data_IF_104242655484
#
_entry.id   IF_104242655484
#
_cell.length_a   1.000
_cell.length_b   1.000
_cell.length_c   1.000
_cell.angle_alpha   90.00
_cell.angle_beta   90.00
_cell.angle_gamma   90.00
#
_symmetry.space_group_name_H-M   'P 1'
#
loop_
_entity.id
_entity.type
_entity.pdbx_description
1 polymer ?
#
# COMPACT_ATOMS: atom_id res chain seq x y z
N UNK A 1 -25.24 -33.01 13.26
CA UNK A 1 -25.97 -32.19 14.42
C UNK A 1 -25.63 -31.03 13.35
N UNK A 2 -24.97 -30.61 12.54
CA UNK A 2 -24.24 -29.32 11.37
C UNK A 2 -25.33 -29.27 10.63
N UNK A 3 -26.59 -30.24 10.24
CA UNK A 3 -27.32 -30.21 9.57
C UNK A 3 -28.87 -29.48 9.43
N UNK A 4 -28.38 -29.07 10.88
CA UNK A 4 -30.14 -28.17 11.73
C UNK A 4 -29.79 -26.94 11.28
N UNK A 5 -28.68 -26.24 11.46
CA UNK A 5 -27.91 -25.19 11.54
C UNK A 5 -28.21 -24.63 9.69
N UNK A 6 -27.62 -25.81 9.19
CA UNK A 6 -27.38 -25.49 7.44
C UNK A 6 -28.96 -25.44 6.84
N UNK A 7 -29.58 -25.82 7.71
CA UNK A 7 -30.89 -26.14 6.92
C UNK A 7 -31.87 -24.93 7.35
N UNK A 8 -31.75 -24.72 8.64
CA UNK A 8 -32.30 -23.25 8.35
C UNK A 8 -31.63 -21.85 7.89
N UNK A 9 -29.85 -22.03 7.74
CA UNK A 9 -29.94 -21.17 7.59
C UNK A 9 -30.45 -21.04 5.61
N UNK A 10 -30.34 -22.24 4.82
CA UNK A 10 -30.97 -22.28 3.90
C UNK A 10 -31.73 -22.42 3.14
N UNK A 11 -32.75 -22.29 4.24
CA UNK A 11 -34.39 -22.52 4.11
C UNK A 11 -34.97 -20.80 3.53
N UNK A 12 -34.32 -20.14 4.42
CA UNK A 12 -34.75 -18.28 4.34
C UNK A 12 -33.99 -17.45 3.07
N UNK A 13 -33.58 -18.06 2.09
CA UNK A 13 -32.94 -17.46 0.99
C UNK A 13 -32.77 -16.03 1.22
N UNK A 14 -34.06 -15.37 1.31
CA UNK A 14 -33.70 -13.94 1.34
C UNK A 14 -33.38 -13.56 2.40
N UNK A 15 -33.73 -14.17 3.51
CA UNK A 15 -32.74 -13.60 4.63
C UNK A 15 -31.59 -13.83 5.03
N UNK A 16 -31.22 -15.22 4.66
CA UNK A 16 -29.71 -15.41 3.88
C UNK A 16 -28.68 -14.28 3.65
N UNK A 17 -29.40 -13.89 2.21
CA UNK A 17 -29.02 -12.92 1.15
C UNK A 17 -28.57 -11.48 1.71
N UNK A 18 -29.85 -10.90 2.54
CA UNK A 18 -29.70 -9.71 3.39
C UNK A 18 -28.51 -9.89 4.17
N UNK A 19 -28.06 -10.99 5.00
CA UNK A 19 -27.13 -11.33 6.13
C UNK A 19 -26.23 -11.00 5.01
N UNK A 20 -25.66 -12.02 4.44
CA UNK A 20 -24.63 -11.82 3.57
C UNK A 20 -24.27 -10.65 3.00
N UNK A 21 -25.41 -9.87 2.33
CA UNK A 21 -24.86 -8.65 2.17
C UNK A 21 -24.25 -7.56 2.86
N UNK A 22 -24.51 -7.89 4.04
CA UNK A 22 -24.27 -6.93 4.93
C UNK A 22 -23.28 -7.18 5.55
N UNK A 23 -22.91 -8.24 5.78
CA UNK A 23 -21.31 -9.03 6.05
C UNK A 23 -20.31 -8.57 5.03
N UNK A 24 -20.58 -9.03 3.80
CA UNK A 24 -19.86 -8.63 2.14
C UNK A 24 -19.91 -7.18 2.24
N UNK A 25 -20.44 -6.11 2.82
CA UNK A 25 -20.30 -4.93 2.61
C UNK A 25 -19.14 -4.17 3.69
N UNK A 26 -19.61 -5.16 4.83
CA UNK A 26 -18.50 -4.52 5.95
C UNK A 26 -17.08 -5.15 5.61
N UNK A 27 -17.06 -6.31 5.49
CA UNK A 27 -15.68 -6.75 5.07
C UNK A 27 -14.60 -5.95 3.89
N UNK A 28 -15.52 -5.97 2.67
CA UNK A 28 -15.13 -5.40 1.68
C UNK A 28 -14.83 -3.74 2.16
N UNK A 29 -15.38 -3.10 2.61
CA UNK A 29 -14.97 -1.84 3.22
C UNK A 29 -13.73 -2.24 4.25
N UNK A 30 -13.68 -2.31 4.67
CA UNK A 30 -12.50 -2.43 5.92
C UNK A 30 -11.48 -3.59 5.17
N UNK A 31 -11.35 -4.26 4.06
CA UNK A 31 -10.36 -4.70 3.22
C UNK A 31 -10.01 -3.60 2.67
N UNK A 32 -10.75 -2.44 1.72
CA UNK A 32 -10.33 -1.35 1.15
C UNK A 32 -9.75 -0.37 1.87
N UNK A 33 -9.93 -0.12 3.12
CA UNK A 33 -9.67 0.81 4.14
C UNK A 33 -8.10 0.41 4.65
N UNK A 34 -8.06 -0.77 4.68
CA UNK A 34 -6.66 -1.17 5.20
C UNK A 34 -5.84 -1.82 3.76
N UNK A 35 -6.29 -1.70 3.17
CA UNK A 35 -5.39 -2.20 1.97
C UNK A 35 -5.05 -0.89 0.85
N UNK A 36 -5.54 0.36 1.33
CA UNK A 36 -5.19 1.83 1.17
C UNK A 36 -4.55 2.26 1.88
N UNK A 37 -4.55 1.97 3.54
CA UNK A 37 -2.93 2.43 4.26
C UNK A 37 -2.22 1.52 4.02
N UNK A 38 -1.90 0.29 3.59
CA UNK A 38 -1.01 -0.39 3.27
C UNK A 38 -0.36 0.09 2.09
N UNK A 39 -1.06 0.27 0.78
CA UNK A 39 -0.36 0.64 -0.09
C UNK A 39 0.39 2.17 0.08
N UNK A 40 0.03 2.90 0.61
CA UNK A 40 -0.22 4.34 1.23
C UNK A 40 1.36 4.24 2.04
N UNK A 41 1.62 3.56 2.89
CA UNK A 41 2.70 3.31 3.77
C UNK A 41 4.13 2.64 2.82
N UNK A 42 3.38 1.76 2.12
CA UNK A 42 4.80 1.10 1.43
C UNK A 42 5.73 1.84 0.18
N UNK A 43 4.17 2.53 -0.37
CA UNK A 43 4.86 3.52 -1.64
C UNK A 43 5.51 4.52 -1.26
N UNK A 44 5.36 5.23 -0.11
CA UNK A 44 6.26 6.79 0.35
C UNK A 44 7.80 6.28 0.33
N UNK A 45 7.72 5.40 0.88
CA UNK A 45 9.37 4.76 0.86
C UNK A 45 10.25 3.74 -0.34
N UNK A 46 8.93 3.49 -1.01
CA UNK A 46 9.50 2.61 -1.82
C UNK A 46 10.95 2.22 -3.05
N UNK A 47 11.20 4.01 -3.16
CA UNK A 47 12.33 4.04 -3.90
C UNK A 47 14.04 3.86 -2.98
N UNK A 48 14.03 4.37 -1.88
CA UNK A 48 14.44 4.04 -0.95
C UNK A 48 14.42 2.40 -0.74
N UNK A 49 13.85 2.20 -0.12
CA UNK A 49 13.78 0.17 0.00
C UNK A 49 14.03 -0.92 -0.89
N UNK A 50 13.97 0.06 -2.21
CA UNK A 50 14.46 -0.61 -3.32
C UNK A 50 15.89 -0.44 -3.78
N UNK A 51 16.52 0.79 -3.41
CA UNK A 51 17.96 1.63 -3.67
C UNK A 51 18.97 0.51 -3.96
N UNK A 52 19.05 -0.79 -2.50
CA UNK A 52 20.01 -1.42 -2.82
C UNK A 52 21.17 -0.76 -1.91
N UNK A 53 21.00 0.52 -1.38
CA UNK A 53 21.84 0.92 -1.11
C UNK A 53 22.09 0.77 0.50
N UNK A 54 23.08 0.77 1.36
CA UNK A 54 23.64 0.63 2.49
C UNK A 54 22.84 1.74 3.51
N UNK A 55 24.04 2.78 2.65
CA UNK A 55 23.57 4.43 3.61
C UNK A 55 23.46 5.32 2.77
N UNK A 56 22.14 6.17 3.29
CA UNK A 56 21.81 7.19 2.05
C UNK A 56 22.25 8.64 3.13
N UNK A 57 23.03 9.98 2.13
CA UNK A 57 23.82 11.22 2.54
C UNK A 57 22.64 11.62 1.90
N UNK A 58 21.90 12.81 2.28
CA UNK A 58 20.68 13.86 2.09
C UNK A 58 21.10 15.60 2.17
N UNK A 59 20.89 15.99 1.84
CA UNK A 59 20.81 17.89 2.12
C UNK A 59 20.65 17.77 3.99
N UNK A 60 21.56 18.36 4.31
CA UNK A 60 21.50 19.12 5.62
C UNK A 60 19.81 19.35 5.98
N UNK A 61 19.20 18.82 7.28
CA UNK A 61 17.74 19.29 7.65
C UNK A 61 16.70 18.47 7.08
N UNK A 62 17.00 17.20 5.63
CA UNK A 62 16.49 16.78 5.02
C UNK A 62 15.93 15.65 5.20
N UNK A 63 14.57 15.17 6.14
CA UNK A 63 13.84 14.32 6.68
C UNK A 63 13.03 13.22 5.81
N UNK A 64 13.23 13.15 4.39
CA UNK A 64 12.14 12.69 3.80
C UNK A 64 12.64 12.44 2.57
N UNK A 65 12.35 12.12 1.28
CA UNK A 65 12.58 11.62 0.16
C UNK A 65 12.43 12.42 -1.02
N UNK A 66 10.94 13.13 -0.59
CA UNK A 66 10.18 14.20 -2.45
C UNK A 66 10.80 15.34 -2.02
N UNK A 67 11.84 15.88 -1.23
CA UNK A 67 12.48 17.34 -0.81
C UNK A 67 12.80 17.78 -2.50
N UNK A 68 13.34 17.56 -3.14
CA UNK A 68 14.59 18.08 -4.74
C UNK A 68 15.77 18.69 -4.32
N UNK A 69 15.86 18.72 -2.86
CA UNK A 69 17.18 19.67 -2.43
C UNK A 69 18.19 18.72 -3.06
N UNK A 70 19.16 19.72 -3.26
CA UNK A 70 20.60 19.61 -4.08
C UNK A 70 21.59 19.82 -2.93
N UNK A 71 22.95 19.20 -3.21
CA UNK A 71 24.52 19.33 -2.52
C UNK A 71 26.08 19.44 -3.29
N UNK A 72 26.45 19.98 -3.17
CA UNK A 72 27.73 19.91 -4.10
C UNK A 72 28.21 18.35 -4.30
N UNK A 73 28.09 18.06 -5.69
CA UNK A 73 28.96 17.10 -6.39
C UNK A 73 30.67 16.75 -5.37
N UNK A 74 31.14 17.53 -4.74
CA UNK A 74 32.70 17.49 -4.14
C UNK A 74 32.17 16.68 -2.93
N UNK A 75 30.92 16.37 -2.58
CA UNK A 75 30.34 15.41 -1.09
C UNK A 75 30.62 14.10 -1.80
N UNK A 76 30.10 13.94 -3.06
CA UNK A 76 30.55 12.89 -3.61
C UNK A 76 31.80 12.12 -3.40
N UNK A 77 33.21 13.37 -4.44
CA UNK A 77 34.35 12.84 -3.95
C UNK A 77 34.87 12.35 -2.39
N UNK A 78 34.21 13.08 -1.82
CA UNK A 78 34.74 13.25 -0.43
C UNK A 78 34.05 11.63 0.29
N UNK A 79 32.86 11.15 0.02
CA UNK A 79 32.25 9.69 0.04
C UNK A 79 33.36 8.78 -0.49
N UNK A 80 33.50 8.75 -1.70
CA UNK A 80 34.06 7.84 -2.04
C UNK A 80 35.76 7.70 -1.29
N UNK A 81 36.38 8.73 -1.07
CA UNK A 81 37.39 8.54 -0.18
C UNK A 81 37.37 8.19 1.12
N UNK A 82 35.99 8.05 1.57
CA UNK A 82 36.26 7.73 2.80
C UNK A 82 36.47 5.83 2.95
N UNK A 83 37.08 5.24 4.10
CA UNK A 83 37.50 4.11 4.87
C UNK A 83 35.89 3.38 4.83
N UNK A 84 35.98 2.03 4.01
CA UNK A 84 34.90 1.68 4.55
C UNK A 84 34.13 1.61 3.39
N UNK A 85 33.88 2.39 2.51
CA UNK A 85 33.09 2.94 0.89
C UNK A 85 33.41 1.80 -0.08
N UNK A 86 32.29 0.80 -0.32
CA UNK A 86 32.52 0.15 -1.48
C UNK A 86 32.51 0.47 -2.95
N UNK A 87 30.96 1.14 -2.80
CA UNK A 87 30.72 1.87 -4.36
C UNK A 87 29.68 3.33 -3.43
N UNK A 88 29.98 4.17 -4.22
CA UNK A 88 29.29 5.62 -4.14
C UNK A 88 28.21 5.55 -5.82
N UNK A 89 27.28 5.92 -5.15
CA UNK A 89 26.52 6.45 -6.71
C UNK A 89 25.93 7.68 -6.11
N UNK A 90 25.75 8.65 -7.60
CA UNK A 90 25.14 10.10 -7.71
C UNK A 90 23.27 9.66 -7.36
N UNK A 91 22.34 10.09 -7.00
CA UNK A 91 20.92 10.06 -7.38
C UNK A 91 20.22 11.06 -7.27
N UNK A 92 19.37 11.56 -8.37
CA UNK A 92 19.03 12.54 -8.40
C UNK A 92 17.33 12.16 -8.56
N UNK A 93 16.50 13.25 -7.28
CA UNK A 93 15.16 13.26 -7.15
C UNK A 93 14.30 14.61 -7.72
N UNK A 94 13.72 14.98 -8.64
CA UNK A 94 13.25 16.18 -8.53
C UNK A 94 11.82 16.04 -9.36
N UNK A 95 11.18 17.05 -9.25
CA UNK A 95 10.18 17.11 -10.09
C UNK A 95 10.55 18.03 -11.50
N UNK A 96 9.53 17.50 -12.50
CA UNK A 96 9.23 17.99 -13.95
C UNK A 96 7.70 17.74 -14.67
N UNK A 97 7.88 18.94 -15.68
CA UNK A 97 6.91 18.79 -16.00
C UNK A 97 6.82 17.88 -17.70
N UNK A 98 6.33 17.01 -17.58
CA UNK A 98 5.69 16.19 -18.47
C UNK A 98 5.03 16.73 -19.52
N UNK A 99 5.12 16.74 -21.07
CA UNK A 99 4.48 17.44 -21.99
C UNK A 99 4.20 16.11 -22.93
N UNK A 100 2.66 15.73 -22.84
CA UNK A 100 2.02 14.91 -23.95
C UNK A 100 2.21 15.28 -25.00
N UNK A 101 1.79 13.90 -26.09
CA UNK A 101 1.85 13.86 -27.34
C UNK A 101 0.68 14.89 -27.83
N UNK A 102 -0.53 14.90 -26.83
CA UNK A 102 -1.66 15.69 -27.14
C UNK A 102 -1.40 16.92 -26.60
N UNK A 103 -0.37 17.33 -26.07
CA UNK A 103 0.01 18.83 -25.49
C UNK A 103 -0.39 19.19 -24.05
N UNK A 104 -1.26 18.63 -23.56
CA UNK A 104 -1.38 18.36 -21.89
C UNK A 104 -0.48 18.24 -21.39
N UNK A 105 0.03 18.77 -20.07
CA UNK A 105 1.08 18.50 -19.07
C UNK A 105 0.64 17.81 -17.99
N UNK A 106 1.55 17.16 -17.54
CA UNK A 106 1.65 16.15 -16.30
C UNK A 106 2.89 16.82 -15.71
N UNK A 107 2.37 16.82 -14.17
CA UNK A 107 3.83 16.54 -13.16
C UNK A 107 4.50 15.26 -12.79
N UNK A 108 5.30 15.48 -13.39
CA UNK A 108 6.24 13.84 -13.16
C UNK A 108 7.33 14.30 -11.84
N UNK A 109 7.87 13.00 -11.11
CA UNK A 109 9.57 12.95 -10.22
C UNK A 109 10.30 11.71 -11.14
N UNK A 110 11.20 13.07 -11.76
CA UNK A 110 12.22 12.65 -12.56
C UNK A 110 13.48 11.74 -11.31
N UNK A 111 13.87 10.46 -11.56
CA UNK A 111 14.71 9.89 -11.20
C UNK A 111 16.29 9.53 -11.73
N UNK A 112 17.23 10.24 -11.66
CA UNK A 112 18.49 10.08 -12.20
C UNK A 112 19.66 8.94 -11.56
N UNK A 113 20.12 8.12 -12.51
CA UNK A 113 21.04 7.21 -11.78
C UNK A 113 21.82 6.86 -12.93
N UNK A 114 23.11 6.18 -11.98
CA UNK A 114 23.89 6.28 -13.11
C UNK A 114 23.71 4.96 -14.06
N UNK A 115 23.44 4.57 -15.22
CA UNK A 115 23.05 3.28 -15.77
C UNK A 115 23.92 2.58 -15.63
N UNK A 116 23.42 0.84 -15.25
CA UNK A 116 24.52 0.00 -14.94
C UNK A 116 25.23 -0.31 -13.45
N UNK A 117 24.60 0.97 -12.61
CA UNK A 117 25.17 1.18 -10.93
C UNK A 117 24.43 -0.43 -10.22
N UNK A 118 24.81 -0.68 -9.02
CA UNK A 118 23.92 -1.69 -8.28
C UNK A 118 22.96 -1.04 -7.69
N UNK A 119 23.21 0.16 -7.81
CA UNK A 119 22.01 0.85 -6.31
C UNK A 119 21.27 2.29 -7.41
N UNK A 120 19.87 2.46 -6.41
CA UNK A 120 19.33 3.14 -7.40
C UNK A 120 18.45 2.77 -8.35
N UNK A 121 19.01 1.63 -8.92
CA UNK A 121 18.16 0.95 -10.64
C UNK A 121 16.75 1.03 -10.74
N UNK A 122 16.18 1.18 -11.59
CA UNK A 122 14.63 1.26 -11.73
C UNK A 122 14.21 -0.56 -11.53
N UNK A 123 13.67 -1.34 -10.63
CA UNK A 123 13.53 -2.49 -10.92
C UNK A 123 12.00 -2.97 -11.16
N UNK A 124 11.88 -4.41 -11.51
CA UNK A 124 10.88 -4.90 -12.01
C UNK A 124 10.33 -4.33 -13.53
N UNK A 125 11.34 -4.41 -14.55
CA UNK A 125 11.50 -4.03 -16.16
C UNK A 125 10.91 -5.01 -16.83
N UNK A 126 9.90 -4.88 -17.21
CA UNK A 126 8.76 -5.68 -18.43
C UNK A 126 9.33 -5.27 -19.81
N UNK A 127 9.39 -4.46 -20.23
CA UNK A 127 9.80 -4.18 -21.65
C UNK A 127 11.25 -3.13 -21.57
N UNK A 128 12.35 -3.99 -22.36
CA UNK A 128 13.47 -2.85 -22.50
C UNK A 128 14.49 -3.52 -21.32
N UNK A 129 15.37 -2.77 -20.75
CA UNK A 129 15.84 -2.99 -19.85
C UNK A 129 16.32 -1.54 -19.14
N UNK A 130 17.00 -2.21 -17.74
CA UNK A 130 17.07 -0.76 -16.83
C UNK A 130 18.70 -0.29 -17.27
N UNK A 131 19.27 -0.62 -17.92
CA UNK A 131 20.43 -0.23 -19.38
C UNK A 131 20.29 0.85 -19.85
N UNK A 132 18.93 0.33 -20.61
CA UNK A 132 18.37 1.78 -21.89
C UNK A 132 18.33 2.86 -21.77
N UNK A 133 18.27 3.40 -20.15
CA UNK A 133 18.50 4.72 -20.10
C UNK A 133 19.86 5.22 -20.12
N UNK A 134 21.21 4.28 -20.57
CA UNK A 134 21.77 5.19 -20.83
C UNK A 134 21.99 5.77 -22.40
N UNK A 135 21.31 6.05 -22.82
CA UNK A 135 20.59 6.33 -24.29
C UNK A 135 20.42 7.63 -24.40
N UNK A 136 20.61 8.41 -25.33
CA UNK A 136 20.42 9.57 -24.93
C UNK A 136 18.91 10.05 -25.05
N UNK A 137 18.48 11.01 -24.15
CA UNK A 137 17.14 11.46 -24.05
C UNK A 137 16.30 9.87 -23.78
N UNK A 138 16.83 8.91 -23.10
CA UNK A 138 15.93 7.69 -22.91
C UNK A 138 15.23 8.10 -21.27
N UNK A 139 14.15 7.19 -21.36
CA UNK A 139 14.03 7.34 -19.99
C UNK A 139 12.95 5.71 -20.23
N UNK A 140 12.35 5.42 -18.71
CA UNK A 140 11.79 4.50 -18.41
C UNK A 140 10.59 4.81 -17.16
N UNK A 141 9.45 4.10 -18.01
CA UNK A 141 7.78 4.44 -17.28
C UNK A 141 7.66 3.46 -16.73
N UNK A 142 6.59 3.19 -15.59
CA UNK A 142 5.40 2.57 -14.95
C UNK A 142 4.41 2.36 -15.85
N UNK A 143 4.42 1.09 -16.39
CA UNK A 143 2.82 0.98 -17.14
C UNK A 143 1.88 1.01 -16.96
N UNK A 144 1.26 1.73 -15.44
CA UNK A 144 0.15 1.95 -14.83
C UNK A 144 0.00 3.42 -15.29
N UNK A 145 1.23 3.86 -15.88
CA UNK A 145 0.97 5.67 -16.11
C UNK A 145 0.81 6.01 -17.55
N UNK A 146 1.36 5.45 -18.41
CA UNK A 146 0.51 4.86 -19.68
C UNK A 146 -0.42 5.71 -20.42
N UNK A 147 -1.36 5.69 -19.94
CA UNK A 147 -2.67 6.75 -20.14
C UNK A 147 -2.51 7.86 -19.80
N UNK A 148 -1.62 8.10 -18.35
CA UNK A 148 -1.47 9.11 -17.68
C UNK A 148 -0.83 10.37 -18.56
N UNK A 149 0.60 9.39 -18.89
CA UNK A 149 1.55 10.12 -19.57
C UNK A 149 1.36 10.45 -21.00
N UNK A 150 0.39 9.69 -21.90
CA UNK A 150 -0.14 9.36 -23.30
C UNK A 150 0.94 8.73 -24.10
N UNK A 151 1.56 7.32 -23.45
CA UNK A 151 2.63 6.87 -23.89
C UNK A 151 2.15 5.35 -24.09
N UNK A 152 2.41 4.64 -25.17
CA UNK A 152 1.79 3.17 -24.83
C UNK A 152 2.95 2.42 -25.39
N UNK A 153 4.28 2.85 -26.45
CA UNK A 153 5.07 1.73 -26.75
C UNK A 153 6.61 2.62 -26.88
N UNK A 154 7.26 1.34 -26.56
CA UNK A 154 9.07 1.81 -26.68
C UNK A 154 9.29 2.95 -28.23
N UNK A 155 10.13 3.71 -27.93
CA UNK A 155 9.97 4.70 -29.07
C UNK A 155 9.05 6.13 -28.85
N UNK A 156 8.61 5.65 -28.57
CA UNK A 156 7.19 7.20 -27.91
C UNK A 156 7.89 8.31 -27.61
N UNK A 157 7.83 9.12 -27.66
CA UNK A 157 8.50 10.63 -28.05
C UNK A 157 7.82 11.46 -27.75
N UNK A 158 8.50 12.28 -25.93
CA UNK A 158 7.73 13.38 -25.38
C UNK A 158 9.08 14.35 -25.33
N UNK A 159 8.48 15.47 -24.03
CA UNK A 159 8.93 16.54 -23.96
C UNK A 159 8.84 16.76 -22.19
N UNK A 160 9.98 16.82 -22.16
CA UNK A 160 10.46 16.79 -20.19
C UNK A 160 11.11 18.10 -20.02
N UNK A 161 10.67 19.02 -19.34
CA UNK A 161 11.08 20.28 -19.01
C UNK A 161 11.79 21.06 -20.08
N UNK A 162 11.14 21.10 -21.47
CA UNK A 162 11.53 21.63 -22.66
C UNK A 162 12.53 20.70 -23.45
N UNK A 163 12.88 19.39 -23.19
CA UNK A 163 14.01 18.65 -23.54
C UNK A 163 13.40 17.24 -24.41
N UNK A 164 13.92 16.78 -25.24
CA UNK A 164 12.81 15.73 -25.50
C UNK A 164 13.42 14.54 -25.09
N UNK A 165 12.98 13.82 -24.82
CA UNK A 165 12.63 12.55 -24.04
C UNK A 165 12.21 11.12 -24.99
N UNK A 166 12.88 9.94 -25.16
CA UNK A 166 12.12 9.08 -25.88
C UNK A 166 11.86 7.65 -24.52
N UNK A 167 10.77 7.04 -24.89
CA UNK A 167 10.56 6.20 -24.02
C UNK A 167 10.89 4.52 -24.17
N UNK A 168 12.19 4.18 -23.38
CA UNK A 168 12.95 3.06 -24.03
C UNK A 168 12.85 1.51 -23.25
N UNK A 169 11.32 2.16 -22.38
CA UNK A 169 11.38 0.50 -21.56
C UNK A 169 9.95 0.93 -20.38
N UNK A 170 9.27 -0.12 -19.84
CA UNK A 170 8.52 0.44 -18.92
C UNK A 170 8.85 -1.11 -17.75
N UNK A 171 7.98 -0.27 -16.44
CA UNK A 171 8.48 -0.98 -15.65
C UNK A 171 6.92 -1.46 -15.18
N UNK A 172 7.18 -2.34 -13.90
CA UNK A 172 5.54 -2.27 -13.29
C UNK A 172 6.06 -2.24 -11.39
N UNK A 173 4.97 -1.35 -11.01
CA UNK A 173 4.76 -1.27 -9.78
C UNK A 173 5.65 -0.43 -9.12
N UNK A 174 6.57 0.71 -9.66
CA UNK A 174 7.28 1.91 -9.22
C UNK A 174 6.06 2.76 -9.57
N UNK A 175 5.68 3.05 -8.32
CA UNK A 175 4.07 4.02 -7.93
C UNK A 175 4.90 5.18 -6.38
N UNK A 176 4.22 6.23 -7.16
CA UNK A 176 4.73 7.28 -6.02
C UNK A 176 2.78 7.53 -5.55
N UNK A 177 2.86 7.59 -3.83
CA UNK A 177 1.53 7.67 -3.77
C UNK A 177 1.20 9.24 -4.15
N UNK A 178 1.41 10.38 -4.06
CA UNK A 178 1.57 11.74 -4.58
C UNK A 178 0.75 11.89 -5.76
N UNK A 179 0.51 10.56 -6.92
CA UNK A 179 0.08 10.43 -7.99
C UNK A 179 1.11 11.16 -9.28
N UNK A 180 2.39 11.64 -8.88
CA UNK A 180 2.66 11.77 -9.72
C UNK A 180 4.21 10.93 -9.96
N UNK A 181 3.88 10.37 -10.92
CA UNK A 181 4.70 9.04 -11.97
C UNK A 181 6.16 9.42 -11.63
N UNK A 182 6.87 8.61 -11.14
CA UNK A 182 8.38 7.95 -11.02
C UNK A 182 8.83 7.77 -12.69
N UNK A 183 9.95 8.81 -13.67
CA UNK A 183 10.24 8.14 -14.91
C UNK A 183 12.19 8.27 -14.22
N UNK A 184 12.32 7.62 -14.75
CA UNK A 184 13.60 6.92 -14.57
C UNK A 184 14.73 7.42 -15.62
N UNK A 185 15.75 8.12 -15.55
CA UNK A 185 16.63 8.78 -16.52
C UNK A 185 17.90 8.50 -16.18
N UNK A 186 19.10 8.44 -17.01
CA UNK A 186 20.27 8.63 -16.84
C UNK A 186 20.24 10.07 -15.83
N UNK A 187 21.69 9.87 -15.18
CA UNK A 187 21.71 11.36 -14.35
C UNK A 187 21.90 12.36 -14.78
N UNK A 188 22.51 11.97 -15.93
CA UNK A 188 22.79 13.41 -17.07
C UNK A 188 21.65 14.14 -17.71
N UNK A 189 21.06 12.95 -17.93
CA UNK A 189 19.56 13.29 -18.09
C UNK A 189 18.33 13.84 -17.36
N UNK A 190 18.35 13.32 -16.00
CA UNK A 190 17.71 14.01 -15.32
C UNK A 190 18.15 15.55 -15.01
N UNK A 191 19.37 15.83 -14.94
CA UNK A 191 19.72 16.86 -14.85
C UNK A 191 19.17 18.26 -15.70
N UNK A 192 19.74 17.61 -17.04
CA UNK A 192 18.88 18.53 -18.12
C UNK A 192 17.13 18.64 -18.31
N UNK A 193 16.32 17.66 -17.60
CA UNK A 193 15.14 17.59 -17.13
C UNK A 193 14.38 18.24 -15.95
N UNK A 194 15.57 18.97 -15.02
CA UNK A 194 14.58 19.15 -14.06
C UNK A 194 15.10 20.66 -13.79
N UNK A 195 16.45 21.30 -14.19
CA UNK A 195 16.75 22.51 -14.34
C UNK A 195 17.68 23.54 -15.33
N UNK A 196 17.37 24.29 -16.58
CA UNK A 196 18.07 24.24 -17.27
C UNK A 196 18.88 25.27 -16.85
N UNK A 197 19.24 25.80 -15.51
CA UNK A 197 20.34 26.76 -14.52
C UNK A 197 20.90 25.89 -13.69
N UNK A 198 20.90 24.73 -13.19
CA UNK A 198 21.49 23.55 -12.43
C UNK A 198 23.02 23.75 -13.05
N UNK A 199 23.63 23.63 -12.22
CA UNK A 199 24.62 23.03 -12.01
C UNK A 199 25.20 21.88 -12.40
N UNK A 200 25.90 21.46 -13.39
CA UNK A 200 26.47 19.79 -13.67
C UNK A 200 26.83 19.09 -12.14
N UNK A 201 27.26 19.97 -11.05
CA UNK A 201 27.68 19.57 -10.22
C UNK A 201 26.83 19.79 -9.02
N UNK A 202 25.61 19.27 -9.22
CA UNK A 202 24.52 19.55 -8.24
C UNK A 202 24.05 17.95 -8.43
N UNK A 203 24.10 17.26 -6.64
CA UNK A 203 23.41 15.95 -6.08
C UNK A 203 22.62 16.09 -5.51
N UNK A 204 21.64 15.44 -5.56
CA UNK A 204 20.25 15.33 -4.78
C UNK A 204 20.89 14.54 -3.18
N UNK A 205 20.91 13.10 -3.51
CA UNK A 205 21.66 11.95 -2.35
C UNK A 205 22.44 11.49 -2.80
N UNK A 206 23.54 10.82 -2.21
CA UNK A 206 24.14 10.18 -2.50
C UNK A 206 24.07 8.94 -1.72
N UNK A 207 23.93 7.54 -2.64
CA UNK A 207 23.44 6.40 -2.21
C UNK A 207 25.12 5.80 -2.34
N UNK A 208 25.12 4.44 -0.51
CA UNK A 208 26.61 4.47 -0.30
C UNK A 208 26.44 2.78 0.52
N UNK A 209 27.15 2.02 -0.79
CA UNK A 209 27.57 0.70 -0.26
C UNK A 209 28.86 0.15 0.90
N UNK A 210 28.90 -0.35 2.14
CA UNK A 210 29.78 -1.03 2.75
C UNK A 210 30.91 -1.95 2.10
N UNK A 211 31.97 -1.86 2.31
CA UNK A 211 33.24 -2.42 2.01
C UNK A 211 32.56 -3.89 2.56
N UNK A 212 32.80 -5.28 2.12
CA UNK A 212 32.76 -6.36 2.71
C UNK A 212 33.54 -6.76 4.16
N UNK A 213 32.85 -7.01 4.82
CA UNK A 213 33.99 -7.06 6.31
C UNK A 213 33.26 -5.81 7.38
N UNK A 214 32.98 -4.30 6.79
CA UNK A 214 32.89 -3.47 7.03
C UNK A 214 31.12 -3.48 7.60
N UNK A 215 31.50 -3.11 9.07
CA UNK A 215 29.43 -2.72 9.56
C UNK A 215 28.90 -1.48 8.84
N UNK A 216 27.80 -1.78 8.94
CA UNK A 216 27.04 -0.21 8.60
C UNK A 216 26.99 0.85 9.66
N UNK A 217 27.29 -0.07 11.11
CA UNK A 217 27.50 1.77 11.75
C UNK A 217 28.93 1.91 11.92
N UNK A 218 29.82 1.13 11.64
CA UNK A 218 31.40 1.69 11.67
C UNK A 218 31.57 2.79 10.48
N UNK A 219 31.11 2.19 9.13
CA UNK A 219 31.21 2.87 7.53
C UNK A 219 30.08 4.21 8.27
N UNK A 220 28.92 4.37 8.91
CA UNK A 220 28.28 5.99 9.45
C UNK A 220 28.84 6.55 10.27
N UNK A 221 29.88 6.24 11.15
CA UNK A 221 30.94 6.66 11.88
C UNK A 221 31.99 7.21 11.14
N UNK A 222 32.55 6.54 10.10
CA UNK A 222 33.46 7.22 9.19
C UNK A 222 33.27 8.09 8.50
N UNK A 223 32.01 8.05 7.79
CA UNK A 223 31.34 9.21 7.00
C UNK A 223 31.16 10.66 7.91
N UNK A 224 30.84 10.03 9.03
CA UNK A 224 29.95 11.83 9.74
C UNK A 224 31.57 12.30 9.91
N UNK A 225 32.36 11.89 10.12
CA UNK A 225 33.67 12.23 11.05
C UNK A 225 34.54 13.32 9.88
N UNK A 226 33.93 12.86 8.29
CA UNK A 226 34.65 12.78 7.09
C UNK A 226 33.42 14.56 6.21
N UNK A 227 32.25 14.23 6.66
CA UNK A 227 31.39 14.92 6.08
C UNK A 227 30.21 15.99 7.11
N UNK A 228 30.55 17.36 6.83
CA UNK A 228 29.97 18.16 7.67
C UNK A 228 28.38 18.77 6.38
N UNK A 229 27.47 19.22 6.93
CA UNK A 229 26.35 19.97 6.38
C UNK A 229 26.17 18.97 5.59
N UNK A 230 25.56 17.80 6.05
CA UNK A 230 24.91 16.76 5.38
C UNK A 230 24.09 15.68 6.93
N UNK A 231 23.09 14.94 6.50
CA UNK A 231 22.82 14.05 7.29
C UNK A 231 22.76 12.66 6.71
N UNK A 232 22.97 11.74 7.38
CA UNK A 232 23.79 10.52 7.20
C UNK A 232 22.76 8.99 7.93
N UNK A 233 22.04 8.42 6.87
CA UNK A 233 20.94 7.88 7.63
C UNK A 233 21.55 6.35 6.91
N UNK A 234 21.08 5.40 7.68
CA UNK A 234 20.65 3.81 7.07
C UNK A 234 19.59 3.84 6.11
N UNK A 235 20.13 3.37 5.09
CA UNK A 235 18.43 2.90 4.55
C UNK A 235 17.19 2.54 5.29
N UNK A 236 17.08 1.87 6.50
CA UNK A 236 16.50 1.40 6.97
C UNK A 236 15.65 2.78 8.12
N UNK A 237 16.50 3.64 8.79
CA UNK A 237 16.38 5.01 9.12
C UNK A 237 15.68 5.96 7.82
N UNK A 238 16.58 6.18 6.78
CA UNK A 238 15.90 7.22 5.87
C UNK A 238 14.15 6.17 5.49
N UNK A 239 14.13 5.58 5.53
CA UNK A 239 12.30 4.91 4.81
C UNK A 239 11.59 5.03 6.48
N UNK A 240 12.19 5.09 7.37
CA UNK A 240 11.26 5.41 8.39
C UNK A 240 11.17 6.80 8.90
N UNK A 241 11.89 7.52 8.37
CA UNK A 241 11.68 8.81 8.50
C UNK A 241 11.20 9.49 7.65
N UNK A 242 11.10 9.24 6.27
CA UNK A 242 10.34 9.47 5.41
C UNK A 242 8.63 8.82 5.17
N UNK A 243 8.66 7.51 5.55
CA UNK A 243 7.50 7.41 6.53
C UNK A 243 6.62 8.29 7.57
N UNK A 244 7.77 8.71 8.38
CA UNK A 244 6.62 8.92 9.34
C UNK A 244 6.43 10.27 9.35
N UNK A 245 7.18 11.32 8.33
CA UNK A 245 6.97 12.41 7.53
C UNK A 245 5.63 12.79 6.78
N UNK A 246 5.22 11.47 6.07
CA UNK A 246 4.22 11.42 5.48
C UNK A 246 3.25 11.10 6.11
N UNK A 247 2.84 10.30 7.19
CA UNK A 247 1.74 10.21 8.14
C UNK A 247 1.56 10.75 9.07
N UNK A 248 2.91 11.34 9.58
CA UNK A 248 2.25 12.57 10.83
C UNK A 248 2.96 14.19 10.55
N UNK A 249 3.38 14.14 9.76
CA UNK A 249 3.76 15.59 9.80
C UNK A 249 2.61 16.34 8.56
N UNK A 250 3.02 15.86 7.42
CA UNK A 250 1.44 16.24 6.30
C UNK A 250 -0.13 15.80 7.10
N UNK A 251 -0.05 15.10 8.04
CA UNK A 251 -1.38 14.60 8.24
C UNK A 251 -1.99 13.30 7.16
N UNK A 252 -1.02 13.16 6.26
CA UNK A 252 -1.88 12.42 5.32
C UNK A 252 -2.29 10.78 5.50
N UNK A 253 -1.18 10.65 5.82
CA UNK A 253 -1.36 9.18 6.88
C UNK A 253 -2.11 8.83 7.96
N UNK A 254 -1.69 10.14 8.36
CA UNK A 254 -3.08 9.87 9.90
C UNK A 254 -4.47 10.16 9.23
N UNK A 255 -4.75 10.47 8.15
CA UNK A 255 -5.94 10.89 7.40
C UNK A 255 -6.78 9.30 7.10
N UNK A 256 -5.65 8.67 6.40
CA UNK A 256 -6.02 7.64 5.76
C UNK A 256 -6.15 6.40 6.75
N UNK A 257 -5.43 6.25 8.21
CA UNK A 257 -5.67 5.80 9.26
C UNK A 257 -6.52 5.52 9.91
N UNK A 258 -7.47 7.23 9.86
CA UNK A 258 -8.52 7.23 10.60
C UNK A 258 -9.91 6.45 10.06
N UNK A 259 -9.46 6.72 8.56
CA UNK A 259 -10.07 6.08 7.73
C UNK A 259 -10.76 4.71 7.84
N UNK A 260 -9.41 3.85 7.77
CA UNK A 260 -8.94 2.69 8.11
C UNK A 260 -9.64 2.23 9.53
N UNK A 261 -9.51 3.00 10.27
CA UNK A 261 -10.04 2.54 11.88
C UNK A 261 -11.96 2.90 11.72
N UNK A 262 -12.07 3.99 10.90
CA UNK A 262 -13.62 4.06 11.29
C UNK A 262 -14.27 3.20 10.27
N UNK A 263 -13.80 2.72 8.81
CA UNK A 263 -14.29 1.55 8.36
C UNK A 263 -14.43 0.41 9.30
N UNK A 264 -13.42 -0.11 10.03
CA UNK A 264 -13.40 -1.17 11.03
C UNK A 264 -14.74 -1.46 12.03
N UNK A 265 -15.06 -0.01 12.37
CA UNK A 265 -15.83 0.51 13.53
C UNK A 265 -16.96 0.56 12.99
N UNK A 266 -17.42 0.85 12.24
CA UNK A 266 -18.41 0.75 10.80
C UNK A 266 -18.81 -0.63 10.41
N UNK A 267 -17.87 -1.47 9.68
CA UNK A 267 -18.06 -2.57 9.67
C UNK A 267 -18.13 -3.77 10.76
N UNK A 268 -17.97 -3.26 12.02
CA UNK A 268 -17.93 -4.35 13.24
C UNK A 268 -19.50 -3.83 13.73
N UNK A 269 -19.83 -3.02 13.67
CA UNK A 269 -21.42 -2.39 13.72
C UNK A 269 -22.66 -3.00 12.86
N UNK A 270 -21.96 -2.76 11.40
CA UNK A 270 -23.00 -3.71 10.28
C UNK A 270 -23.08 -4.85 10.78
N UNK A 271 -22.13 -5.64 10.70
CA UNK A 271 -22.18 -7.41 11.07
C UNK A 271 -22.94 -7.44 12.61
N UNK A 272 -22.59 -6.44 13.75
CA UNK A 272 -23.22 -7.04 14.81
C UNK A 272 -25.08 -6.96 14.50
N UNK A 273 -24.96 -5.45 13.77
CA UNK A 273 -27.01 -5.19 13.65
C UNK A 273 -27.36 -6.43 12.86
N UNK A 274 -26.74 -6.56 11.67
CA UNK A 274 -27.45 -8.22 10.85
C UNK A 274 -27.56 -9.10 11.33
N UNK A 275 -26.18 -9.94 11.86
CA UNK A 275 -26.36 -10.68 12.80
C UNK A 275 -27.31 -11.36 13.84
N UNK A 276 -27.31 -9.72 14.75
CA UNK A 276 -29.03 -9.60 15.72
C UNK A 276 -30.04 -9.57 15.13
N UNK A 277 -30.32 -8.67 14.06
CA UNK A 277 -31.64 -8.91 13.62
C UNK A 277 -31.79 -10.24 12.73
N UNK A 278 -30.81 -11.17 12.32
CA UNK A 278 -31.35 -12.39 11.91
C UNK A 278 -31.51 -13.50 12.64
N UNK A 279 -30.74 -13.33 14.01
CA UNK A 279 -30.99 -13.91 14.94
C UNK A 279 -32.89 -13.40 15.43
N UNK A 280 -32.70 -12.26 15.34
CA UNK A 280 -34.35 -11.87 16.05
C UNK A 280 -35.44 -12.34 15.24
N UNK A 281 -35.61 -12.21 14.29
CA UNK A 281 -36.42 -13.16 13.10
C UNK A 281 -36.40 -14.81 13.27
N UNK A 282 -36.04 -15.18 13.59
CA UNK A 282 -36.05 -16.49 13.97
C UNK A 282 -35.76 -16.99 15.47
N UNK A 283 -36.28 -15.83 16.53
CA UNK A 283 -36.63 -16.05 17.90
C UNK A 283 -37.79 -16.98 18.08
N UNK A 284 -38.88 -17.26 17.59
CA UNK A 284 -39.80 -17.78 17.40
C UNK A 284 -39.38 -19.23 17.20
N UNK A 285 -38.27 -19.51 16.50
CA UNK A 285 -38.12 -20.86 16.13
C UNK A 285 -36.87 -21.30 17.44
N UNK A 286 -36.70 -20.60 18.03
CA UNK A 286 -35.63 -21.00 19.27
C UNK A 286 -36.52 -20.54 20.49
N UNK A 287 -37.43 -20.58 20.39
CA UNK A 287 -38.42 -20.29 21.36
C UNK A 287 -39.73 -21.80 21.70
N UNK A 288 -39.74 -22.64 20.37
CA UNK A 288 -39.80 -23.21 20.15
C UNK A 288 -39.33 -25.15 20.57
N UNK A 289 -37.86 -24.57 20.15
CA UNK A 289 -36.74 -25.85 20.39
C UNK A 289 -36.79 -25.53 21.83
N UNK A 290 -36.95 -24.33 22.95
CA UNK A 290 -36.73 -24.32 24.42
C UNK A 290 -37.90 -24.75 24.68
N UNK A 291 -39.06 -24.24 24.17
CA UNK A 291 -40.46 -25.37 24.99
C UNK A 291 -39.99 -26.78 24.13
N UNK A 292 -39.40 -26.99 23.65
CA UNK A 292 -39.51 -28.65 23.30
C UNK A 292 -38.27 -29.27 24.65
N UNK A 293 -37.36 -28.42 25.09
CA UNK A 293 -36.81 -29.02 26.18
C UNK A 293 -35.01 -28.77 26.12
N UNK A 294 -35.21 -27.92 24.95
CA UNK A 294 -33.71 -27.79 24.17
C UNK A 294 -32.86 -26.67 25.54
N UNK A 295 -31.62 -26.98 25.90
CA UNK A 295 -30.73 -26.79 26.60
C UNK A 295 -30.02 -25.44 25.91
N UNK A 296 -29.92 -24.37 26.64
CA UNK A 296 -29.01 -22.92 26.40
C UNK A 296 -27.73 -23.39 25.41
N UNK A 297 -27.09 -24.56 25.64
CA UNK A 297 -25.85 -24.90 25.64
C UNK A 297 -25.76 -25.14 24.04
N UNK A 298 -27.14 -25.87 23.70
CA UNK A 298 -27.74 -26.28 22.48
C UNK A 298 -27.88 -24.72 21.24
N UNK A 299 -28.48 -24.47 22.10
CA UNK A 299 -28.86 -22.93 21.25
C UNK A 299 -27.59 -22.38 21.16
N UNK A 300 -26.56 -21.83 21.99
CA UNK A 300 -25.41 -21.54 21.97
C UNK A 300 -24.69 -21.98 20.28
N UNK A 301 -24.79 -22.79 20.51
CA UNK A 301 -24.11 -23.87 19.42
C UNK A 301 -24.99 -24.03 18.12
N UNK A 302 -26.13 -24.31 17.60
CA UNK A 302 -26.39 -23.89 16.98
C UNK A 302 -25.95 -22.14 15.96
N UNK A 303 -26.25 -21.19 16.98
CA UNK A 303 -26.14 -19.86 16.69
C UNK A 303 -24.72 -19.40 16.05
N UNK A 304 -23.88 -20.47 16.70
CA UNK A 304 -22.37 -20.05 16.37
C UNK A 304 -22.13 -20.29 15.29
N UNK A 305 -22.78 -21.85 15.33
CA UNK A 305 -22.22 -22.57 13.75
C UNK A 305 -22.86 -21.50 12.14
N UNK A 306 -24.42 -21.21 12.85
CA UNK A 306 -24.71 -20.51 11.63
C UNK A 306 -23.68 -19.08 11.47
N UNK A 307 -23.46 -18.40 12.87
CA UNK A 307 -22.27 -17.43 12.53
C UNK A 307 -21.05 -17.90 11.82
N UNK A 308 -20.46 -18.82 11.61
CA UNK A 308 -19.34 -19.11 11.12
C UNK A 308 -19.30 -19.61 9.95
N UNK A 309 -20.46 -20.30 9.71
CA UNK A 309 -21.14 -20.40 7.82
C UNK A 309 -21.45 -19.13 7.31
N UNK A 310 -21.78 -17.99 7.89
CA UNK A 310 -22.04 -17.15 7.81
C UNK A 310 -20.86 -16.17 7.45
N UNK A 311 -19.79 -16.24 8.37
CA UNK A 311 -18.57 -15.44 8.06
C UNK A 311 -17.28 -16.29 7.12
N UNK A 312 -17.94 -17.43 6.36
CA UNK A 312 -17.14 -18.04 5.73
C UNK A 312 -17.26 -17.76 4.27
N UNK A 313 -18.77 -17.91 4.40
CA UNK A 313 -18.88 -17.65 2.85
C UNK A 313 -19.62 -16.02 2.47
N UNK A 314 -19.47 -15.40 3.34
CA UNK A 314 -19.33 -13.59 3.45
C UNK A 314 -18.36 -13.66 3.36
N UNK A 315 -16.74 -13.95 4.02
CA UNK A 315 -15.73 -13.77 3.11
C UNK A 315 -15.55 -14.18 1.99
N UNK A 316 -15.98 -15.37 1.71
CA UNK A 316 -15.24 -15.87 0.67
C UNK A 316 -16.00 -14.71 -0.86
N UNK A 317 -17.52 -14.58 -1.01
CA UNK A 317 -17.80 -13.45 -1.52
C UNK A 317 -17.19 -12.32 -1.13
N UNK A 318 -16.99 -11.71 0.00
CA UNK A 318 -16.05 -10.21 0.09
C UNK A 318 -14.69 -10.45 -0.82
N UNK A 319 -14.06 -11.42 -0.64
CA UNK A 319 -12.47 -11.29 -1.54
C UNK A 319 -13.03 -11.54 -2.98
N UNK A 320 -13.65 -12.40 -3.23
CA UNK A 320 -14.44 -11.80 -4.89
C UNK A 320 -14.37 -10.37 -5.44
N UNK A 321 -15.34 -9.92 -4.38
CA UNK A 321 -15.83 -8.39 -4.79
C UNK A 321 -14.36 -7.69 -4.73
N UNK A 322 -13.76 -7.85 -3.67
CA UNK A 322 -12.49 -7.11 -3.12
C UNK A 322 -11.47 -7.10 -3.98
N UNK A 323 -11.18 -8.24 -5.08
CA UNK A 323 -10.00 -8.86 -5.86
C UNK A 323 -10.64 -8.01 -6.94
N UNK A 324 -12.00 -8.08 -7.27
CA UNK A 324 -12.40 -7.22 -8.59
C UNK A 324 -12.54 -5.54 -8.25
N UNK A 325 -12.64 -4.68 -7.08
CA UNK A 325 -12.31 -3.54 -6.99
C UNK A 325 -10.96 -2.96 -7.07
N UNK A 326 -10.21 -3.81 -6.61
CA UNK A 326 -8.05 -4.10 -6.36
C UNK A 326 -7.90 -3.64 -7.80
N UNK A 327 -8.54 -4.68 -8.65
CA UNK A 327 -7.93 -4.65 -9.99
C UNK A 327 -8.44 -3.80 -10.47
N UNK A 328 -9.70 -2.91 -10.75
CA UNK A 328 -10.04 -1.93 -11.41
C UNK A 328 -9.63 -0.86 -10.70
N UNK A 329 -9.47 -0.39 -8.98
CA UNK A 329 -8.52 0.34 -8.43
C UNK A 329 -7.06 0.63 -9.44
N UNK A 330 -6.54 -0.48 -9.36
CA UNK A 330 -4.92 -0.31 -9.68
C UNK A 330 -5.17 0.55 -11.18
N UNK A 331 -5.93 0.60 -12.45
CA UNK A 331 -6.23 1.42 -13.49
C UNK A 331 -6.12 2.58 -12.87
N UNK A 332 -6.85 3.07 -12.18
CA UNK A 332 -6.85 4.75 -11.62
C UNK A 332 -5.98 5.01 -11.02
N UNK A 333 -4.81 4.29 -10.43
CA UNK A 333 -3.73 4.81 -10.10
C UNK A 333 -3.57 4.18 -8.62
N UNK A 334 -4.77 4.05 -7.79
CA UNK A 334 -5.10 3.86 -6.50
C UNK A 334 -4.30 2.76 -5.99
N UNK A 335 -3.36 2.49 -5.28
CA UNK A 335 -2.96 1.23 -5.03
C UNK A 335 -3.41 0.64 -3.27
N UNK A 336 -3.94 -0.08 -3.89
CA UNK A 336 -4.43 -1.10 -2.41
C UNK A 336 -3.62 -2.34 -2.35
N UNK A 337 -2.76 -2.60 -1.34
CA UNK A 337 -2.47 -3.92 -1.37
C UNK A 337 -3.28 -4.82 0.09
N UNK A 338 -3.06 -5.84 -0.76
CA UNK A 338 -3.96 -6.99 0.05
C UNK A 338 -2.97 -8.29 -0.40
N UNK A 339 -1.76 -7.88 0.85
CA UNK A 339 -0.73 -9.40 1.10
C UNK A 339 -1.54 -10.45 1.84
N UNK A 340 -0.69 -11.51 1.76
CA UNK A 340 -1.25 -12.54 2.04
C UNK A 340 -1.78 -12.86 3.70
N UNK A 341 -1.11 -12.04 4.44
CA UNK A 341 -1.06 -11.99 5.77
C UNK A 341 -2.78 -11.05 6.25
N UNK A 342 -2.77 -9.78 5.45
CA UNK A 342 -3.99 -9.61 5.50
C UNK A 342 -5.33 -9.93 5.20
N UNK A 343 -5.29 -11.40 4.03
CA UNK A 343 -6.67 -11.79 3.49
C UNK A 343 -6.36 -13.32 4.60
N UNK A 344 -5.32 -13.78 5.18
CA UNK A 344 -5.53 -14.13 6.56
C UNK A 344 -6.25 -13.71 8.04
N UNK A 345 -5.71 -12.35 8.13
CA UNK A 345 -6.36 -11.61 9.37
C UNK A 345 -7.68 -11.12 9.29
N UNK A 346 -8.33 -10.74 7.61
CA UNK A 346 -9.63 -10.50 7.32
C UNK A 346 -10.23 -11.88 7.68
N UNK A 347 -9.93 -12.78 7.34
CA UNK A 347 -10.65 -14.35 7.00
C UNK A 347 -10.84 -14.64 9.04
N UNK A 348 -9.77 -14.48 10.04
CA UNK A 348 -9.89 -14.38 11.41
C UNK A 348 -10.85 -13.47 11.48
N UNK A 349 -10.93 -12.22 11.83
CA UNK A 349 -11.25 -10.96 11.67
C UNK A 349 -12.87 -11.15 11.61
N UNK A 350 -13.39 -11.63 10.53
CA UNK A 350 -14.80 -12.09 9.69
C UNK A 350 -15.23 -13.06 10.75
N UNK A 351 -14.73 -14.38 11.44
CA UNK A 351 -15.10 -15.27 11.61
C UNK A 351 -14.97 -14.56 13.26
N UNK A 352 -14.39 -13.74 13.96
CA UNK A 352 -14.30 -13.03 15.30
C UNK A 352 -15.51 -12.10 15.54
N UNK A 353 -15.63 -11.47 14.67
CA UNK A 353 -16.98 -10.43 14.31
C UNK A 353 -17.90 -11.28 14.36
N UNK A 354 -18.78 -12.03 13.41
CA UNK A 354 -19.56 -12.90 13.33
C UNK A 354 -20.05 -13.74 15.13
N UNK A 355 -19.31 -14.41 15.21
CA UNK A 355 -19.13 -15.19 16.75
C UNK A 355 -19.69 -14.34 17.60
N UNK A 356 -19.02 -13.27 17.73
CA UNK A 356 -19.18 -12.36 18.84
C UNK A 356 -20.53 -11.44 18.96
N UNK A 357 -21.01 -11.37 17.55
CA UNK A 357 -21.76 -10.18 17.37
C UNK A 357 -23.30 -11.69 17.76
N UNK A 358 -23.27 -12.83 17.43
CA UNK A 358 -23.79 -14.09 17.77
C UNK A 358 -24.12 -13.93 19.22
N UNK A 359 -23.05 -14.05 20.13
CA UNK A 359 -22.55 -14.16 21.12
C UNK A 359 -23.60 -13.31 21.84
N UNK A 360 -23.60 -11.76 21.61
CA UNK A 360 -24.59 -10.85 22.09
C UNK A 360 -25.87 -11.21 21.96
N UNK A 361 -26.06 -11.53 20.93
CA UNK A 361 -27.66 -11.43 20.39
C UNK A 361 -28.06 -12.81 21.28
N UNK A 362 -27.31 -14.02 21.36
CA UNK A 362 -27.94 -14.96 22.63
C UNK A 362 -28.01 -14.77 23.85
N UNK A 363 -27.65 -13.73 24.02
CA UNK A 363 -28.39 -13.11 25.96
C UNK A 363 -30.07 -12.86 25.86
N UNK A 364 -30.32 -12.31 24.20
CA UNK A 364 -31.83 -11.85 24.36
C UNK A 364 -32.83 -13.58 24.24
N UNK A 365 -32.26 -14.13 23.06
CA UNK A 365 -32.91 -15.64 23.05
C UNK A 365 -32.58 -16.50 24.42
N UNK A 366 -31.87 -16.58 25.08
CA UNK A 366 -31.92 -17.33 26.68
C UNK A 366 -32.77 -16.63 27.77
N UNK A 367 -32.99 -15.49 27.50
CA UNK A 367 -33.44 -14.99 28.51
C UNK A 367 -35.05 -14.45 28.25
N UNK A 368 -35.70 -15.45 26.33
CA UNK A 368 -37.06 -15.57 26.57
C UNK A 368 -37.70 -16.66 27.27
N UNK A 369 -39.27 -16.20 27.70
CA UNK A 369 -39.86 -17.04 28.85
C UNK A 369 -40.21 -18.03 27.17
N UNK A 370 -40.74 -19.07 27.25
CA UNK A 370 -41.21 -19.92 26.91
C UNK A 370 -42.47 -19.62 26.64
N UNK A 371 -43.27 -19.40 27.51
CA UNK A 371 -44.91 -18.74 27.49
C UNK A 371 -45.23 -17.79 26.30
N UNK A 372 -44.25 -17.15 25.94
CA UNK A 372 -44.01 -15.90 25.26
C UNK A 372 -44.44 -15.86 24.24
N UNK A 373 -43.96 -17.14 23.45
CA UNK A 373 -44.21 -17.85 22.01
C UNK A 373 -45.66 -18.17 22.08
N UNK A 374 -46.30 -18.46 22.91
CA UNK A 374 -47.68 -19.13 22.66
C UNK A 374 -48.87 -17.85 22.80
N UNK A 375 -48.55 -16.91 23.73
CA UNK A 375 -49.46 -15.88 23.78
C UNK A 375 -49.60 -14.48 22.55
N UNK A 376 -49.02 -14.51 21.17
CA UNK A 376 -49.02 -13.89 19.57
C UNK A 376 -49.59 -14.57 18.90
#
# INVERSE_FOLDING_TARGET
>A
MGLLARRNLFHDKVRFAVTLTGIVFALVLIIIQFGLFLGFTTTTSNNIDHSNADVWIVFHGVGYFDTGRTFSERKFYQVLATPGVAEAEKYMQAFARWKRPDGRIENIQIIGVRPGSQMGQPWNVTVGSASSIKEEDAVLVDELYKEKLGVWNVGDRVEIGGHRACVTGFTRGIRSFTTSPFVYASFKNSLDYTNPTSNESDVGYILVKAAPGISVEQLMKNLKERLSDVDIYTTAEFSRKTRFYWMFTTGAGLAVLTAALMGLIVGVAVVAQTIYAATMDHIREYGTLKAMGATNGYLYRVLIEQAVWSAVVGYALAMIVAHFIVTESEKGGALILMPLEMKVGMFVLSIVMCVSAAMVSINKVTKLDPAMVFRG
#
